data_IF_306986643378
#
_entry.id   IF_306986643378
#
_cell.length_a   1.000
_cell.length_b   1.000
_cell.length_c   1.000
_cell.angle_alpha   90.00
_cell.angle_beta   90.00
_cell.angle_gamma   90.00
#
_symmetry.space_group_name_H-M   'P 1'
#
loop_
_entity.id
_entity.type
_entity.pdbx_description
1 polymer ?
#
# COMPACT_ATOMS: atom_id res chain seq x y z
N UNK A 1 -0.42 -27.92 -3.86
CA UNK A 1 0.52 -26.90 -4.18
C UNK A 1 1.27 -25.76 -2.73
N UNK A 2 -0.31 -25.88 -1.97
CA UNK A 2 -0.05 -25.28 -0.51
C UNK A 2 0.34 -26.10 0.55
N UNK A 3 1.17 -26.56 0.83
CA UNK A 3 1.15 -27.14 2.13
C UNK A 3 0.93 -26.41 3.30
N UNK A 4 -0.14 -26.83 4.56
CA UNK A 4 -0.60 -26.50 5.27
C UNK A 4 -0.04 -24.86 5.90
N UNK A 5 1.54 -24.89 5.99
CA UNK A 5 2.56 -24.31 6.76
C UNK A 5 3.38 -22.83 6.20
N UNK A 6 2.44 -22.65 4.64
CA UNK A 6 2.76 -21.57 3.78
C UNK A 6 2.05 -20.22 3.76
N UNK A 7 2.88 -18.87 4.42
CA UNK A 7 2.50 -18.32 4.42
C UNK A 7 2.90 -16.92 3.19
N UNK A 8 2.49 -16.38 3.03
CA UNK A 8 2.65 -15.15 1.82
C UNK A 8 2.99 -13.57 2.69
N UNK A 9 4.00 -13.34 2.78
CA UNK A 9 3.81 -11.89 3.09
C UNK A 9 3.72 -11.15 2.03
N UNK A 10 2.56 -10.09 2.05
CA UNK A 10 2.19 -9.38 1.31
C UNK A 10 2.67 -8.27 1.87
N UNK A 11 3.15 -6.62 1.22
CA UNK A 11 2.89 -5.40 1.07
C UNK A 11 1.81 -4.58 0.16
N UNK A 12 1.14 -4.19 0.90
CA UNK A 12 -0.04 -3.64 -0.07
C UNK A 12 0.00 -2.43 0.14
N UNK A 13 -0.09 -1.12 -1.07
CA UNK A 13 0.05 0.05 -1.19
C UNK A 13 -0.87 1.31 -0.92
N UNK A 14 -1.43 0.66 0.62
CA UNK A 14 -2.27 1.53 1.68
C UNK A 14 -2.43 0.80 2.74
N UNK A 15 -2.77 1.71 3.97
CA UNK A 15 -3.23 1.59 4.80
C UNK A 15 -4.69 0.62 4.97
N UNK A 16 -4.52 -0.86 5.46
CA UNK A 16 -5.73 -1.28 5.68
C UNK A 16 -5.91 -1.62 7.40
N UNK A 17 -7.32 -1.56 7.30
CA UNK A 17 -8.65 -2.07 6.99
C UNK A 17 -9.04 -0.52 5.70
N UNK A 18 -8.62 0.86 6.02
CA UNK A 18 -8.58 2.45 5.20
C UNK A 18 -8.73 1.97 3.96
N UNK A 19 -7.82 1.16 3.51
CA UNK A 19 -7.52 1.29 1.41
C UNK A 19 -7.40 -0.42 1.25
N UNK A 20 -8.17 -0.97 1.35
CA UNK A 20 -8.10 -2.59 -0.10
C UNK A 20 -8.36 -2.20 -1.06
N UNK A 21 -7.92 -3.59 -1.74
CA UNK A 21 -8.15 -3.55 -3.15
C UNK A 21 -6.84 -3.23 -4.20
N UNK A 22 -7.82 -2.44 -4.91
CA UNK A 22 -6.86 -1.75 -6.13
C UNK A 22 -6.67 -0.79 -6.09
N UNK A 23 -5.63 -0.19 -6.98
CA UNK A 23 -4.99 1.43 -6.92
C UNK A 23 -5.00 1.98 -5.74
N UNK A 24 -4.37 1.32 -4.46
CA UNK A 24 -4.28 1.73 -3.06
C UNK A 24 -3.57 2.77 -2.61
N UNK A 25 -2.82 3.07 -3.48
CA UNK A 25 -1.78 4.25 -3.35
C UNK A 25 -2.47 5.52 -3.58
N UNK A 26 -3.31 6.15 -5.01
CA UNK A 26 -4.22 6.63 -5.42
C UNK A 26 -5.08 6.89 -4.48
N UNK A 27 -5.91 5.69 -4.39
CA UNK A 27 -6.99 5.89 -3.34
C UNK A 27 -6.76 6.59 -1.92
N UNK A 28 -5.10 6.10 -1.40
CA UNK A 28 -5.24 7.07 -0.40
C UNK A 28 -4.60 8.49 -0.67
N UNK A 29 -4.48 8.74 -1.22
CA UNK A 29 -4.21 10.24 -1.74
C UNK A 29 -5.75 10.88 -1.69
N UNK A 30 -6.50 10.08 -1.95
CA UNK A 30 -8.32 10.83 -2.12
C UNK A 30 -8.74 10.13 -0.18
N UNK A 31 -8.73 9.00 0.46
CA UNK A 31 -9.23 8.94 1.27
C UNK A 31 -8.67 8.93 2.51
N UNK A 32 -7.48 9.12 2.49
CA UNK A 32 -6.45 9.72 3.61
C UNK A 32 -5.29 10.77 3.63
N UNK A 33 -5.43 11.41 2.51
CA UNK A 33 -5.05 12.57 1.73
C UNK A 33 -3.65 12.62 2.02
N UNK A 34 -2.91 11.25 2.04
CA UNK A 34 -1.49 10.41 1.83
C UNK A 34 -1.44 9.65 1.49
N UNK A 35 -0.29 9.22 1.01
CA UNK A 35 0.48 7.76 0.82
C UNK A 35 0.32 7.01 1.96
N UNK A 36 0.53 5.33 1.82
CA UNK A 36 0.66 4.50 3.21
C UNK A 36 1.00 3.32 2.46
N UNK A 37 0.90 2.46 3.18
CA UNK A 37 1.69 0.70 2.96
C UNK A 37 1.39 0.20 3.88
N UNK A 38 0.77 -1.52 3.98
CA UNK A 38 0.51 -2.19 4.81
C UNK A 38 1.35 -3.47 4.59
N UNK A 39 1.84 -3.87 6.21
CA UNK A 39 2.54 -5.32 5.41
C UNK A 39 1.70 -6.09 6.52
N UNK A 40 1.08 -7.24 5.87
CA UNK A 40 0.36 -8.93 6.53
C UNK A 40 0.82 -9.80 6.06
N UNK A 41 0.15 -11.20 6.44
CA UNK A 41 0.36 -11.73 6.14
C UNK A 41 -0.92 -12.42 5.17
N UNK A 42 -1.02 -12.72 3.97
CA UNK A 42 -2.61 -12.73 3.28
C UNK A 42 -3.42 -13.90 3.57
N UNK A 43 -4.54 -14.23 3.26
CA UNK A 43 -6.23 -14.65 4.07
C UNK A 43 -6.60 -14.86 2.33
N UNK A 44 -7.81 -15.55 2.69
CA UNK A 44 -8.63 -15.80 1.31
C UNK A 44 -9.40 -14.68 1.12
N UNK A 45 -9.08 -13.76 1.48
CA UNK A 45 -9.72 -12.41 1.67
C UNK A 45 -9.05 -11.33 0.77
N UNK A 46 -9.62 -10.72 0.31
CA UNK A 46 -8.78 -9.12 -0.49
C UNK A 46 -8.27 -8.43 0.68
N UNK A 47 -6.76 -8.02 0.58
CA UNK A 47 -6.12 -7.60 2.01
C UNK A 47 -6.85 -7.43 3.18
N UNK A 48 -7.63 -8.70 3.36
CA UNK A 48 -7.58 -8.72 5.04
C UNK A 48 -7.07 -9.26 5.93
N UNK A 49 -5.57 -10.01 5.51
CA UNK A 49 -5.09 -10.63 6.39
C UNK A 49 -4.55 -10.37 7.50
N UNK A 50 -4.19 -11.04 8.53
CA UNK A 50 -3.48 -10.62 9.81
C UNK A 50 -1.97 -9.40 9.92
N UNK A 51 -2.31 -8.52 10.15
CA UNK A 51 -1.70 -6.82 10.14
C UNK A 51 -0.02 -7.02 10.66
N UNK A 52 1.01 -6.98 10.58
CA UNK A 52 2.36 -7.41 11.10
C UNK A 52 2.71 -5.21 11.10
N UNK A 53 2.56 -4.47 10.13
CA UNK A 53 2.50 -2.92 10.36
C UNK A 53 1.98 -2.07 9.45
N UNK A 54 2.09 -1.16 9.73
CA UNK A 54 1.86 0.16 8.80
C UNK A 54 2.61 0.68 8.85
N UNK A 55 2.98 1.83 7.33
CA UNK A 55 3.45 3.41 7.05
C UNK A 55 2.64 4.15 6.48
N UNK A 56 2.59 5.42 6.99
CA UNK A 56 1.97 6.46 6.40
C UNK A 56 3.07 7.82 6.12
N UNK A 57 3.11 8.25 4.38
CA UNK A 57 4.39 8.77 4.09
C UNK A 57 4.08 10.48 3.52
N UNK A 58 4.84 10.73 3.15
CA UNK A 58 4.32 12.49 2.75
C UNK A 58 3.71 12.45 1.57
N UNK A 59 2.94 12.73 1.11
CA UNK A 59 2.16 12.99 -0.16
C UNK A 59 3.20 13.70 -1.05
N UNK A 60 3.28 13.21 -2.39
CA UNK A 60 4.23 13.70 -3.61
C UNK A 60 4.01 14.66 -3.75
N UNK A 61 4.71 15.27 -4.27
CA UNK A 61 4.41 17.40 -4.84
C UNK A 61 5.38 17.39 -5.91
N UNK A 62 5.10 17.94 -7.13
CA UNK A 62 5.86 18.10 -7.92
C UNK A 62 5.18 19.32 -8.64
N UNK A 63 5.00 20.27 -8.15
CA UNK A 63 4.98 21.87 -8.40
C UNK A 63 5.44 22.16 -10.10
N UNK A 64 4.61 22.12 -11.10
CA UNK A 64 5.28 22.54 -12.38
C UNK A 64 5.33 21.45 -13.63
N UNK A 65 5.13 20.36 -12.76
CA UNK A 65 5.68 18.99 -13.48
C UNK A 65 4.91 19.28 -14.70
N UNK A 66 5.19 18.96 -15.98
CA UNK A 66 4.47 18.56 -17.32
C UNK A 66 4.67 17.68 -18.03
N UNK A 67 3.72 15.93 -17.33
CA UNK A 67 3.80 14.95 -17.83
C UNK A 67 2.54 14.32 -18.36
N UNK A 68 2.52 13.36 -19.62
CA UNK A 68 1.32 12.84 -20.04
C UNK A 68 0.56 12.46 -18.87
N UNK A 69 -0.81 12.47 -18.37
CA UNK A 69 -1.42 11.48 -17.45
C UNK A 69 -1.23 10.01 -16.92
N UNK A 70 -0.93 9.16 -18.10
CA UNK A 70 -0.64 7.96 -17.97
C UNK A 70 0.97 7.68 -17.68
N UNK A 71 1.47 8.52 -18.46
CA UNK A 71 3.15 8.44 -17.99
C UNK A 71 3.15 8.71 -16.42
N UNK A 72 2.50 9.40 -15.81
CA UNK A 72 2.71 10.07 -14.53
C UNK A 72 1.92 8.91 -13.96
N UNK A 73 0.95 8.14 -14.53
CA UNK A 73 0.59 7.27 -13.44
C UNK A 73 1.13 5.67 -13.66
N UNK A 74 1.83 5.53 -14.83
CA UNK A 74 2.89 4.64 -14.92
C UNK A 74 4.21 4.67 -13.77
N UNK A 75 4.67 6.18 -14.10
CA UNK A 75 6.41 6.15 -12.84
C UNK A 75 5.96 6.10 -11.70
N UNK A 76 3.96 6.61 -11.29
CA UNK A 76 3.79 6.06 -9.82
C UNK A 76 3.58 4.66 -9.58
N UNK A 77 3.16 3.86 -10.21
CA UNK A 77 2.75 2.20 -10.04
C UNK A 77 4.19 1.32 -10.24
N UNK A 78 5.19 2.16 -10.91
CA UNK A 78 7.00 1.27 -11.22
C UNK A 78 7.87 1.48 -10.44
N UNK A 79 7.92 2.87 -9.96
CA UNK A 79 9.03 3.51 -9.38
C UNK A 79 8.58 4.14 -8.17
N UNK A 80 7.55 4.89 -7.55
CA UNK A 80 6.80 5.72 -6.49
C UNK A 80 6.15 4.49 -5.81
N UNK A 81 5.40 3.75 -5.95
CA UNK A 81 4.74 2.70 -4.88
C UNK A 81 5.45 1.75 -4.43
N UNK A 82 6.63 0.85 -5.18
CA UNK A 82 7.13 0.03 -4.91
C UNK A 82 8.63 0.25 -3.65
N UNK A 83 8.60 1.79 -4.48
CA UNK A 83 9.69 2.34 -3.04
C UNK A 83 9.16 2.63 -2.00
N UNK A 84 7.98 3.24 -2.09
CA UNK A 84 6.72 2.64 -0.44
C UNK A 84 6.92 1.78 0.06
N UNK A 85 6.46 0.71 -0.83
CA UNK A 85 6.72 -0.47 -0.08
C UNK A 85 7.89 -1.40 0.35
N UNK A 86 8.48 -1.05 -0.52
CA UNK A 86 10.37 -1.64 0.18
C UNK A 86 10.45 -0.73 0.93
N UNK A 87 10.14 0.42 1.22
CA UNK A 87 10.47 1.41 2.59
C UNK A 87 9.64 0.66 4.22
N UNK A 88 8.83 0.48 3.93
CA UNK A 88 8.05 -0.46 4.96
C UNK A 88 8.14 -1.88 5.53
N UNK A 89 9.19 -2.76 3.77
CA UNK A 89 9.38 -4.12 4.09
C UNK A 89 10.84 -3.86 4.77
N UNK A 90 11.86 -2.91 4.77
CA UNK A 90 13.09 -2.27 4.91
C UNK A 90 12.78 -2.34 6.85
N UNK A 91 12.22 -1.77 7.15
CA UNK A 91 11.49 -1.05 8.67
C UNK A 91 11.15 -2.22 9.40
N UNK A 92 10.38 -3.28 8.67
CA UNK A 92 9.77 -4.58 9.22
C UNK A 92 10.83 -5.38 9.75
N UNK A 93 12.30 -5.81 8.37
CA UNK A 93 12.95 -6.40 8.21
C UNK A 93 14.09 -5.70 9.60
N UNK A 94 14.31 -4.46 10.02
CA UNK A 94 15.34 -3.89 10.86
C UNK A 94 14.78 -4.68 12.09
N UNK A 95 13.34 -4.42 12.52
CA UNK A 95 12.67 -4.71 13.55
C UNK A 95 13.01 -5.48 14.30
N UNK A 96 13.29 -6.68 13.31
CA UNK A 96 13.47 -8.35 13.53
C UNK A 96 14.84 -8.76 14.34
N UNK A 97 14.97 -9.45 15.17
CA UNK A 97 16.09 -10.33 15.90
C UNK A 97 16.50 -10.95 15.17
N UNK A 98 17.91 -11.23 15.19
CA UNK A 98 18.59 -11.95 14.07
C UNK A 98 18.12 -13.41 14.00
N UNK A 99 17.44 -14.24 15.13
CA UNK A 99 17.21 -15.26 14.68
C UNK A 99 15.32 -15.30 14.55
N UNK A 100 14.50 -14.72 14.34
CA UNK A 100 13.04 -14.32 13.93
C UNK A 100 13.16 -14.59 12.81
N UNK A 101 11.74 -15.79 12.52
CA UNK A 101 11.60 -16.17 11.23
C UNK A 101 10.70 -15.23 10.62
N UNK A 102 10.49 -14.87 9.62
CA UNK A 102 9.86 -14.19 8.88
C UNK A 102 8.12 -14.74 8.44
N UNK A 103 8.39 -16.09 8.58
CA UNK A 103 7.06 -16.90 8.61
C UNK A 103 6.28 -16.06 9.96
N UNK A 104 6.63 -15.87 10.91
CA UNK A 104 6.38 -15.92 11.88
C UNK A 104 6.49 -14.84 12.84
N UNK A 105 6.31 -13.79 12.34
CA UNK A 105 6.20 -12.18 12.88
C UNK A 105 4.96 -12.15 13.77
N UNK A 106 5.05 -11.49 14.51
CA UNK A 106 3.61 -10.95 15.08
C UNK A 106 2.84 -10.24 14.52
N UNK A 107 1.55 -10.61 14.30
CA UNK A 107 0.23 -10.05 13.09
C UNK A 107 -0.61 -10.53 13.95
N UNK A 108 -1.37 -8.95 14.20
CA UNK A 108 -3.21 -9.29 14.45
C UNK A 108 -3.82 -8.99 13.51
N UNK A 109 -5.34 -9.32 14.32
CA UNK A 109 -6.32 -9.22 13.52
C UNK A 109 -6.45 -7.49 12.92
N UNK A 110 -6.42 -7.03 12.04
CA UNK A 110 -7.09 -6.05 11.89
C UNK A 110 -8.08 -5.18 12.06
N UNK A 111 -7.95 -4.30 12.85
CA UNK A 111 -8.93 -2.72 13.68
C UNK A 111 -10.68 -3.13 13.29
N UNK A 112 -11.91 -2.76 13.15
CA UNK A 112 -12.82 -2.95 12.93
C UNK A 112 -12.92 -1.57 12.82
N UNK A 113 -12.31 -0.82 11.65
CA UNK A 113 -12.56 0.80 11.07
C UNK A 113 -13.37 0.63 10.14
N UNK A 114 -14.07 2.16 9.72
CA UNK A 114 -14.56 1.90 8.68
C UNK A 114 -14.08 2.40 7.50
N UNK A 115 -13.34 0.83 6.98
CA UNK A 115 -12.41 0.95 5.90
C UNK A 115 -13.23 0.83 4.31
N UNK A 116 -12.53 0.80 3.08
CA UNK A 116 -12.94 0.99 1.92
C UNK A 116 -12.48 -0.40 1.29
N UNK A 117 -13.67 -1.06 0.27
CA UNK A 117 -12.91 -1.83 -0.69
C UNK A 117 -12.89 -1.30 -1.93
N UNK A 118 -12.08 -0.38 -2.79
CA UNK A 118 -11.69 -0.26 -3.66
C UNK A 118 -11.15 -0.77 -4.85
N UNK A 119 -11.55 -0.58 -6.20
CA UNK A 119 -11.26 -1.23 -7.50
C UNK A 119 -10.46 -0.31 -7.98
N UNK A 120 -10.15 -0.54 -9.17
CA UNK A 120 -9.33 0.24 -10.19
C UNK A 120 -9.95 1.85 -10.26
N UNK A 121 -9.40 2.87 -10.23
CA UNK A 121 -10.17 4.17 -10.37
C UNK A 121 -10.10 4.30 -11.67
N UNK A 122 -11.30 4.95 -11.97
CA UNK A 122 -12.04 5.33 -13.05
C UNK A 122 -10.76 6.56 -13.95
N UNK A 123 -10.74 6.56 -14.85
CA UNK A 123 -9.56 7.27 -15.48
C UNK A 123 -9.69 9.00 -15.21
N UNK A 124 -10.74 9.20 -15.15
CA UNK A 124 -11.04 10.68 -14.79
C UNK A 124 -10.68 11.01 -13.55
N UNK A 125 -11.05 10.04 -12.79
CA UNK A 125 -10.94 10.74 -11.82
C UNK A 125 -9.38 10.49 -11.29
N UNK A 126 -8.67 9.54 -11.62
CA UNK A 126 -7.21 9.36 -11.91
C UNK A 126 -6.71 10.76 -11.97
N UNK A 127 -6.97 11.25 -13.37
CA UNK A 127 -6.63 12.35 -14.00
C UNK A 127 -6.42 13.89 -12.87
N UNK A 128 -7.74 13.40 -12.12
CA UNK A 128 -7.95 14.63 -11.21
C UNK A 128 -6.96 14.41 -10.01
N UNK A 129 -6.90 13.49 -9.68
CA UNK A 129 -5.61 13.06 -8.28
C UNK A 129 -3.98 13.02 -9.00
N UNK A 130 -3.94 12.96 -10.22
CA UNK A 130 -2.45 12.98 -10.85
C UNK A 130 -2.71 14.64 -10.96
N UNK A 131 -3.11 15.48 -11.50
CA UNK A 131 -3.27 16.78 -11.75
C UNK A 131 -3.15 17.86 -10.39
N UNK A 132 -3.66 17.09 -9.29
CA UNK A 132 -3.45 17.72 -7.86
C UNK A 132 -1.81 18.10 -7.43
N UNK A 133 -1.50 16.60 -7.97
CA UNK A 133 0.45 16.32 -7.68
C UNK A 133 1.21 17.16 -8.48
N UNK A 134 0.66 17.89 -9.20
CA UNK A 134 1.57 18.82 -10.06
C UNK A 134 0.98 20.56 -9.92
N UNK A 135 0.06 20.55 -8.73
CA UNK A 135 -0.31 22.00 -8.88
C UNK A 135 0.52 22.57 -7.89
#
# INVERSE_FOLDING_TARGET
MFQQDFRILHIHPGVVPHVRGSDGLLWSLIARGRPGASCFYMDAGIDTGRLIATAEYESPRWPGLRAEPAALYHALLQCYDPHLRASLLVSVLERMSPDQDLANLEADVQPHANGGHYYTMHPELRGRVLAQLCK
#
